data_IF_848797039536
#
_entry.id   IF_848797039536
#
_cell.length_a   1.000
_cell.length_b   1.000
_cell.length_c   1.000
_cell.angle_alpha   90.00
_cell.angle_beta   90.00
_cell.angle_gamma   90.00
#
_symmetry.space_group_name_H-M   'P 1'
#
loop_
_entity.id
_entity.type
_entity.pdbx_description
1 polymer ?
#
# COMPACT_ATOMS: atom_id res chain seq x y z
N UNK A 1 -37.83 -18.70 54.05
CA UNK A 1 -37.64 -18.90 52.68
C UNK A 1 -38.08 -17.62 51.38
N UNK A 2 -37.42 -16.36 52.09
CA UNK A 2 -37.02 -15.73 51.43
C UNK A 2 -35.79 -14.17 51.24
N UNK A 3 -34.86 -15.37 52.17
CA UNK A 3 -33.48 -14.25 51.82
C UNK A 3 -32.29 -15.12 51.28
N UNK A 4 -32.79 -16.24 50.29
CA UNK A 4 -31.78 -16.91 49.96
C UNK A 4 -31.91 -16.47 48.27
N UNK A 5 -33.11 -16.19 48.07
CA UNK A 5 -33.34 -15.38 46.30
C UNK A 5 -32.86 -14.26 46.43
N UNK A 6 -33.06 -13.80 46.90
CA UNK A 6 -32.16 -11.84 46.96
C UNK A 6 -30.74 -12.46 46.71
N UNK A 7 -30.18 -13.35 47.52
CA UNK A 7 -28.51 -13.10 47.52
C UNK A 7 -27.99 -13.74 45.59
N UNK A 8 -28.88 -14.95 45.15
CA UNK A 8 -28.58 -15.27 44.03
C UNK A 8 -28.94 -13.96 42.82
N UNK A 9 -29.48 -13.39 43.13
CA UNK A 9 -29.93 -12.44 41.99
C UNK A 9 -29.03 -11.06 42.31
N UNK A 10 -28.48 -10.80 43.05
CA UNK A 10 -26.80 -9.84 43.55
C UNK A 10 -25.90 -10.60 42.97
N UNK A 11 -25.38 -11.94 42.93
CA UNK A 11 -24.74 -12.68 41.96
C UNK A 11 -24.34 -12.76 41.25
N UNK A 12 -25.87 -12.75 40.02
CA UNK A 12 -25.99 -12.64 38.78
C UNK A 12 -25.66 -11.66 37.98
N UNK A 13 -25.57 -10.37 38.73
CA UNK A 13 -26.04 -9.11 38.01
C UNK A 13 -24.10 -8.38 38.39
N UNK A 14 -23.14 -9.02 39.29
CA UNK A 14 -22.14 -8.98 39.52
C UNK A 14 -21.21 -9.80 38.03
N UNK A 15 -22.03 -10.85 37.53
CA UNK A 15 -21.40 -11.89 36.24
C UNK A 15 -21.55 -10.76 34.87
N UNK A 16 -22.32 -10.20 34.95
CA UNK A 16 -22.65 -9.13 33.93
C UNK A 16 -22.18 -7.67 33.42
N UNK A 17 -21.35 -7.75 34.72
CA UNK A 17 -20.59 -6.01 34.46
C UNK A 17 -19.31 -6.06 33.77
N UNK A 18 -18.72 -7.75 33.90
CA UNK A 18 -17.42 -8.11 33.65
C UNK A 18 -16.96 -7.85 32.26
N UNK A 19 -17.43 -7.68 31.28
CA UNK A 19 -17.15 -7.83 29.96
C UNK A 19 -16.92 -5.94 29.78
N UNK A 20 -15.86 -5.67 30.39
CA UNK A 20 -15.55 -4.36 29.81
C UNK A 20 -14.09 -4.41 29.09
N UNK A 21 -13.90 -4.15 27.99
CA UNK A 21 -12.48 -3.70 27.21
C UNK A 21 -11.45 -3.08 27.51
N UNK A 22 -11.32 -2.81 29.18
CA UNK A 22 -10.27 -1.74 30.16
C UNK A 22 -9.46 -3.28 30.86
N UNK A 23 -9.02 -4.47 30.17
CA UNK A 23 -7.96 -4.74 30.46
C UNK A 23 -6.68 -5.20 29.72
N UNK A 24 -7.04 -5.16 28.27
CA UNK A 24 -6.51 -5.00 27.53
C UNK A 24 -5.23 -3.96 27.07
N UNK A 25 -5.13 -3.41 27.91
CA UNK A 25 -4.14 -2.07 28.25
C UNK A 25 -3.13 -2.37 29.30
N UNK A 26 -3.01 -3.46 29.72
CA UNK A 26 -1.99 -3.83 30.86
C UNK A 26 -0.31 -4.20 30.27
N UNK A 27 0.39 -3.64 30.37
CA UNK A 27 1.66 -3.85 29.93
C UNK A 27 2.43 -3.66 28.32
N UNK A 28 2.04 -2.69 27.83
CA UNK A 28 2.77 -2.76 26.84
C UNK A 28 4.05 -1.67 27.15
N UNK A 29 5.27 -2.34 27.32
CA UNK A 29 6.36 -0.97 27.21
C UNK A 29 6.23 0.43 26.83
N UNK A 30 4.91 1.33 27.22
CA UNK A 30 5.43 2.18 26.65
C UNK A 30 6.84 3.04 26.92
N UNK A 31 7.83 3.60 25.90
CA UNK A 31 8.87 4.41 26.08
C UNK A 31 8.80 5.54 26.87
N UNK A 32 9.64 5.78 28.26
CA UNK A 32 9.90 7.03 28.72
C UNK A 32 10.73 7.62 28.06
N UNK A 33 9.90 9.08 27.44
CA UNK A 33 10.48 9.56 26.83
C UNK A 33 9.49 11.53 26.87
N UNK A 34 10.83 11.89 27.36
CA UNK A 34 10.27 13.82 27.18
C UNK A 34 9.17 14.12 26.69
N UNK A 35 9.75 13.97 25.23
CA UNK A 35 8.73 14.31 24.57
C UNK A 35 8.79 13.45 23.28
N UNK A 36 7.66 12.75 23.42
CA UNK A 36 7.48 11.66 22.16
C UNK A 36 7.45 12.51 20.63
N UNK A 37 7.15 13.47 20.59
CA UNK A 37 7.48 14.21 19.04
C UNK A 37 8.27 14.24 18.86
N UNK A 38 8.91 14.89 19.31
CA UNK A 38 10.77 15.68 19.11
C UNK A 38 11.41 14.40 19.34
N UNK A 39 11.28 13.10 19.46
CA UNK A 39 12.20 11.86 19.84
C UNK A 39 13.29 11.91 18.69
N UNK A 40 14.31 11.82 18.42
CA UNK A 40 14.97 11.15 17.83
C UNK A 40 14.83 10.06 17.30
N UNK A 41 15.43 9.91 15.55
CA UNK A 41 15.69 8.15 15.55
C UNK A 41 16.63 7.39 16.30
N UNK A 42 16.55 6.15 16.54
CA UNK A 42 17.71 5.80 17.31
C UNK A 42 19.14 5.68 17.02
N UNK A 43 19.94 5.58 17.46
CA UNK A 43 21.35 5.31 16.45
C UNK A 43 21.60 4.42 15.93
N UNK A 44 20.99 3.22 15.71
CA UNK A 44 21.36 1.92 15.12
C UNK A 44 20.38 2.20 13.40
N UNK A 45 19.10 3.32 13.71
CA UNK A 45 18.71 3.40 12.47
C UNK A 45 19.37 4.18 11.73
N UNK A 46 20.20 5.66 12.37
CA UNK A 46 21.09 6.67 11.88
C UNK A 46 22.36 5.74 11.29
N UNK A 47 23.02 4.53 12.00
CA UNK A 47 23.71 4.51 11.27
C UNK A 47 23.52 3.25 10.23
N UNK A 48 22.22 2.56 10.27
CA UNK A 48 21.84 2.17 9.04
C UNK A 48 20.91 2.84 7.69
N UNK A 49 20.85 4.18 7.85
CA UNK A 49 20.57 5.98 7.10
C UNK A 49 21.99 5.88 6.23
N UNK A 50 22.81 6.01 7.47
CA UNK A 50 24.69 6.23 6.88
C UNK A 50 25.41 5.43 6.31
N UNK A 51 25.34 4.23 6.65
CA UNK A 51 25.51 3.02 5.40
C UNK A 51 24.44 2.63 4.29
N UNK A 52 23.63 3.27 3.97
CA UNK A 52 22.91 2.56 3.24
C UNK A 52 23.07 3.98 2.27
N UNK A 53 23.42 4.93 1.95
CA UNK A 53 24.07 6.54 1.67
C UNK A 53 22.74 7.14 1.33
N UNK A 54 21.75 7.20 2.60
CA UNK A 54 20.64 7.99 2.69
C UNK A 54 20.88 9.19 3.55
N UNK A 55 20.02 10.67 3.37
CA UNK A 55 20.62 11.72 4.49
C UNK A 55 19.49 11.27 5.54
N UNK A 56 19.48 11.58 6.08
CA UNK A 56 19.03 11.63 8.15
C UNK A 56 16.81 12.58 7.25
N UNK A 57 16.93 13.73 7.08
CA UNK A 57 15.71 14.27 6.78
C UNK A 57 15.41 13.93 5.17
N UNK A 58 15.78 12.51 4.40
CA UNK A 58 15.21 12.49 2.86
C UNK A 58 14.10 11.94 3.16
N UNK A 59 13.75 12.38 1.70
CA UNK A 59 11.95 11.73 1.65
C UNK A 59 11.28 10.63 1.55
N UNK A 60 10.95 9.70 2.51
CA UNK A 60 10.21 8.50 2.45
C UNK A 60 9.07 7.95 1.92
N UNK A 61 8.31 6.84 1.86
CA UNK A 61 7.26 6.52 1.53
C UNK A 61 7.19 5.34 2.58
N UNK A 62 5.63 5.12 3.35
CA UNK A 62 5.49 3.92 4.00
C UNK A 62 4.37 2.58 3.00
N UNK A 63 4.60 1.18 3.20
CA UNK A 63 4.05 0.30 2.54
C UNK A 63 3.53 -0.20 3.74
N UNK A 64 2.44 -0.92 3.83
CA UNK A 64 1.44 -1.60 4.72
C UNK A 64 1.22 -2.92 4.02
N UNK A 65 1.55 -4.32 4.69
CA UNK A 65 0.79 -5.31 3.73
C UNK A 65 0.46 -6.51 5.01
N UNK A 66 -0.89 -6.23 4.28
CA UNK A 66 -1.94 -6.75 5.82
C UNK A 66 -1.71 -8.42 5.86
N UNK A 67 -1.32 -9.28 5.28
CA UNK A 67 -1.46 -10.43 4.95
C UNK A 67 -0.43 -10.86 5.43
N UNK A 68 1.22 -10.21 5.43
CA UNK A 68 2.44 -10.41 5.73
C UNK A 68 2.12 -9.78 7.40
N UNK A 69 1.16 -8.52 7.93
CA UNK A 69 1.37 -8.11 9.07
C UNK A 69 2.62 -6.80 9.02
N UNK A 70 3.02 -6.25 7.86
CA UNK A 70 4.26 -5.87 7.96
C UNK A 70 3.95 -4.31 7.81
N UNK A 71 4.70 -3.29 8.06
CA UNK A 71 4.81 -1.93 8.06
C UNK A 71 6.17 -1.46 7.67
N UNK A 72 6.26 -1.01 6.25
CA UNK A 72 7.83 -0.54 6.16
C UNK A 72 7.80 0.22 5.84
N UNK A 73 9.00 1.15 6.20
CA UNK A 73 9.53 2.79 5.77
C UNK A 73 10.96 2.47 4.67
N UNK A 74 10.42 3.05 3.31
CA UNK A 74 11.45 3.10 2.76
C UNK A 74 11.89 4.73 2.37
N UNK A 75 12.96 5.19 1.92
CA UNK A 75 13.59 6.14 2.09
C UNK A 75 14.87 6.31 1.27
N UNK A 76 14.24 7.48 0.78
CA UNK A 76 15.40 8.14 -0.45
C UNK A 76 16.38 7.70 -0.54
N UNK A 77 17.55 7.22 -1.01
CA UNK A 77 19.24 7.65 -1.63
C UNK A 77 19.12 8.95 -1.76
N UNK A 78 20.50 9.19 -1.97
CA UNK A 78 21.08 10.52 -2.73
C UNK A 78 20.56 10.32 -4.10
N UNK A 79 20.38 9.46 -5.00
CA UNK A 79 19.43 8.98 -6.31
C UNK A 79 18.70 8.92 -6.52
N UNK A 80 18.09 9.30 -5.48
CA UNK A 80 16.21 9.96 -5.97
C UNK A 80 15.88 8.22 -6.22
N UNK A 81 16.38 7.20 -5.77
CA UNK A 81 15.82 5.84 -5.40
C UNK A 81 15.56 5.45 -4.03
N UNK A 82 14.44 4.47 -3.42
CA UNK A 82 14.26 4.16 -2.59
C UNK A 82 14.19 2.82 -2.24
N UNK A 83 15.59 2.72 -0.82
CA UNK A 83 15.61 1.03 -0.03
C UNK A 83 15.11 1.14 0.81
N UNK A 84 14.92 0.11 1.26
CA UNK A 84 13.86 -0.38 2.82
C UNK A 84 15.26 0.33 3.52
N UNK A 85 14.37 1.08 4.33
CA UNK A 85 15.20 1.37 5.33
C UNK A 85 15.07 0.30 7.17
N UNK A 86 13.68 0.27 7.20
CA UNK A 86 13.12 -0.41 8.44
C UNK A 86 11.83 -1.18 8.13
N UNK A 87 11.51 -1.96 8.65
CA UNK A 87 10.28 -2.76 8.63
C UNK A 87 9.55 -3.45 10.44
N UNK A 88 8.74 -2.97 10.11
CA UNK A 88 8.27 -3.33 12.17
C UNK A 88 6.64 -4.32 11.49
N UNK A 89 6.75 -5.16 12.51
CA UNK A 89 5.51 -6.00 12.73
C UNK A 89 4.30 -5.13 13.20
N UNK A 90 3.00 -5.17 12.39
CA UNK A 90 1.79 -4.83 12.94
C UNK A 90 1.41 -5.37 14.24
N UNK A 91 1.09 -4.65 14.95
CA UNK A 91 0.45 -5.85 16.02
C UNK A 91 -0.87 -5.51 15.86
N UNK A 92 -1.96 -4.82 15.25
CA UNK A 92 -3.63 -5.92 14.79
C UNK A 92 -4.06 -5.12 13.64
N UNK A 93 -5.00 -5.29 12.68
CA UNK A 93 -5.12 -4.84 11.98
C UNK A 93 -6.49 -5.35 11.40
N UNK A 94 -7.60 -4.85 11.52
CA UNK A 94 -9.09 -4.99 11.73
C UNK A 94 -9.69 -5.65 10.31
N UNK A 95 -10.76 -6.25 10.56
CA UNK A 95 -11.25 -7.29 9.10
C UNK A 95 -10.61 -8.30 8.53
N UNK A 96 -10.54 -8.33 7.04
CA UNK A 96 -10.15 -9.35 6.23
C UNK A 96 -9.14 -8.78 5.18
N UNK A 97 -8.64 -9.41 3.99
CA UNK A 97 -8.42 -8.87 2.76
C UNK A 97 -9.42 -8.23 2.19
N UNK A 98 -8.87 -7.16 1.85
CA UNK A 98 -9.77 -5.95 1.32
C UNK A 98 -9.75 -4.77 1.43
N UNK A 99 -10.53 -3.91 0.66
CA UNK A 99 -10.64 -2.71 1.19
C UNK A 99 -11.30 -2.22 1.61
N UNK A 100 -11.43 -1.01 2.75
CA UNK A 100 -12.79 -0.50 3.30
C UNK A 100 -13.52 -0.02 2.24
N UNK A 101 -14.95 -0.07 2.54
CA UNK A 101 -16.06 0.31 2.00
C UNK A 101 -16.94 1.43 2.64
N UNK A 102 -16.70 1.64 3.90
CA UNK A 102 -18.58 2.13 4.44
C UNK A 102 -17.75 2.37 5.91
N UNK A 103 -18.62 3.75 6.77
CA UNK A 103 -17.74 3.97 8.25
C UNK A 103 -18.71 2.59 8.95
N UNK A 104 -17.88 2.29 9.70
CA UNK A 104 -18.34 0.96 11.18
C UNK A 104 -18.20 -0.70 10.16
N UNK A 105 -17.34 -0.71 9.35
CA UNK A 105 -17.51 -1.97 8.38
C UNK A 105 -16.27 -2.69 9.02
N UNK A 106 -15.69 -1.80 10.03
CA UNK A 106 -14.39 -2.31 10.87
C UNK A 106 -13.17 -3.10 10.16
N UNK A 107 -13.48 -2.57 8.77
CA UNK A 107 -12.27 -2.87 7.68
C UNK A 107 -10.78 -1.37 7.59
N UNK A 108 -9.53 -2.41 7.65
CA UNK A 108 -8.71 -1.23 7.52
C UNK A 108 -8.51 -0.77 5.49
N UNK A 109 -7.94 0.56 5.03
CA UNK A 109 -7.68 0.54 4.38
C UNK A 109 -7.27 0.01 3.18
N UNK A 110 -7.45 -0.23 1.57
CA UNK A 110 -6.48 -0.74 0.79
C UNK A 110 -5.84 1.05 -0.49
N UNK A 111 -5.14 0.81 -0.94
CA UNK A 111 -4.95 1.82 -1.72
C UNK A 111 -3.53 2.59 -1.52
N UNK A 112 -3.33 3.97 -2.15
CA UNK A 112 -2.41 4.62 -2.07
C UNK A 112 -2.91 5.90 -1.97
N UNK A 113 -2.38 6.57 -0.68
CA UNK A 113 -2.90 7.52 0.12
C UNK A 113 -2.06 8.60 0.39
N UNK A 114 -1.69 10.52 0.09
CA UNK A 114 -1.00 10.87 0.16
C UNK A 114 -0.99 11.63 1.69
N UNK A 115 0.01 11.34 2.02
CA UNK A 115 0.03 11.77 3.98
C UNK A 115 0.69 13.04 3.52
N UNK A 116 0.10 14.53 4.06
CA UNK A 116 0.54 15.87 4.51
C UNK A 116 0.78 15.84 6.09
N UNK A 117 1.68 16.75 6.13
CA UNK A 117 1.91 16.82 7.64
C UNK A 117 1.01 16.92 8.73
N UNK A 118 -0.58 17.54 7.72
CA UNK A 118 -1.78 17.54 8.75
C UNK A 118 -2.20 16.13 9.19
N UNK A 119 -1.80 15.40 8.53
CA UNK A 119 -2.17 13.87 9.33
C UNK A 119 -1.33 13.08 9.84
N UNK A 120 -0.49 13.65 10.85
CA UNK A 120 -0.28 13.95 12.16
C UNK A 120 -0.77 13.99 13.31
N UNK A 121 -0.89 12.85 13.93
CA UNK A 121 -1.84 13.25 15.42
C UNK A 121 -0.72 13.06 16.62
N UNK A 122 -0.02 13.94 16.89
CA UNK A 122 0.50 14.22 18.40
C UNK A 122 0.16 13.84 19.36
N UNK A 123 -1.39 13.98 19.31
CA UNK A 123 -1.94 14.07 20.52
C UNK A 123 -3.18 12.90 20.92
N UNK A 124 -2.42 11.95 19.73
CA UNK A 124 -3.25 10.58 20.29
C UNK A 124 -3.36 10.36 21.25
N UNK A 125 -4.75 9.29 21.38
CA UNK A 125 -5.08 8.90 22.89
C UNK A 125 -4.40 7.49 22.78
N UNK A 126 -3.73 7.21 21.68
CA UNK A 126 -2.85 5.45 21.62
C UNK A 126 -1.46 5.96 21.34
N UNK A 127 -0.81 6.56 21.92
CA UNK A 127 0.47 7.14 21.96
C UNK A 127 0.99 8.01 20.96
N UNK A 128 0.82 7.83 19.78
CA UNK A 128 1.16 8.67 18.47
C UNK A 128 0.10 8.13 17.41
N UNK A 129 -0.01 8.47 16.26
CA UNK A 129 -0.67 8.52 15.42
C UNK A 129 -0.39 9.45 14.33
N UNK A 130 -0.24 8.35 13.05
CA UNK A 130 -0.65 9.24 12.04
C UNK A 130 -1.94 8.75 11.10
N UNK A 131 -2.70 9.48 10.49
CA UNK A 131 -3.50 9.22 9.69
C UNK A 131 -3.74 9.03 8.17
N UNK A 132 -4.67 7.67 7.99
CA UNK A 132 -4.02 6.95 6.64
C UNK A 132 -4.15 7.76 5.41
N UNK A 133 -4.94 8.94 5.88
CA UNK A 133 -5.56 9.54 4.70
C UNK A 133 -6.75 9.01 3.71
N UNK A 134 -7.38 8.08 4.47
CA UNK A 134 -9.00 7.53 3.92
C UNK A 134 -9.92 8.77 4.11
N UNK A 135 -10.55 8.30 3.38
CA UNK A 135 -11.26 8.31 1.74
C UNK A 135 -9.94 9.25 1.38
N UNK A 136 -8.76 8.60 0.26
CA UNK A 136 -8.70 9.07 -0.73
C UNK A 136 -9.30 9.50 -2.11
N UNK A 137 -8.97 10.32 -2.95
CA UNK A 137 -9.48 10.63 -4.25
C UNK A 137 -10.45 9.26 -4.93
N UNK A 138 -9.77 8.00 -4.88
CA UNK A 138 -10.28 7.14 -5.49
C UNK A 138 -11.62 6.54 -4.93
N UNK A 139 -11.17 6.50 -3.41
CA UNK A 139 -12.20 6.01 -2.41
C UNK A 139 -13.32 6.98 -2.67
N UNK A 140 -13.38 8.57 -2.59
CA UNK A 140 -14.93 9.46 -2.64
C UNK A 140 -15.09 8.93 -4.18
N UNK A 141 -14.83 8.97 -5.17
CA UNK A 141 -14.87 8.82 -6.38
C UNK A 141 -16.10 7.36 -6.55
N UNK A 142 -15.76 6.06 -5.56
CA UNK A 142 -16.33 4.88 -5.68
C UNK A 142 -17.29 4.85 -4.62
N UNK A 143 -17.67 6.21 -3.73
CA UNK A 143 -18.83 6.42 -2.93
C UNK A 143 -18.17 5.96 -1.53
N UNK A 144 -17.03 5.37 -1.01
CA UNK A 144 -16.57 4.97 -0.02
C UNK A 144 -16.50 5.87 1.04
N UNK A 145 -17.03 5.79 2.28
CA UNK A 145 -17.07 6.69 3.49
C UNK A 145 -16.10 6.45 4.34
N UNK A 146 -15.85 6.85 5.32
CA UNK A 146 -15.39 6.67 6.95
C UNK A 146 -14.26 7.53 7.43
N UNK A 147 -13.67 7.27 8.38
CA UNK A 147 -12.92 8.30 9.15
C UNK A 147 -11.89 7.96 10.25
N UNK A 148 -10.86 8.31 10.43
CA UNK A 148 -10.34 8.33 12.17
C UNK A 148 -9.50 7.21 11.67
N UNK A 149 -9.01 6.61 10.55
CA UNK A 149 -7.72 5.00 10.25
C UNK A 149 -6.46 6.18 10.69
N UNK A 150 -6.39 4.95 11.50
CA UNK A 150 -4.75 6.04 11.97
C UNK A 150 -3.56 4.45 11.96
N UNK A 151 -2.51 4.92 11.71
CA UNK A 151 -1.13 4.18 11.83
C UNK A 151 -1.12 4.75 13.47
N UNK A 152 -0.80 3.71 14.85
CA UNK A 152 -1.35 4.40 16.07
C UNK A 152 -0.18 3.31 16.99
N UNK A 153 0.32 3.91 18.09
CA UNK A 153 0.87 3.47 19.41
C UNK A 153 0.20 2.42 20.05
N UNK A 154 0.16 1.94 21.32
CA UNK A 154 -0.68 0.74 22.10
C UNK A 154 -0.96 -0.55 21.62
N UNK A 155 -1.12 -1.11 20.51
CA UNK A 155 -1.08 -2.38 20.11
C UNK A 155 -2.65 -2.70 19.86
N UNK A 156 -3.66 -1.85 19.54
CA UNK A 156 -5.18 -2.25 19.96
C UNK A 156 -5.76 -2.20 18.79
N UNK A 157 -6.45 -2.17 17.76
CA UNK A 157 -6.96 -2.16 16.66
C UNK A 157 -8.27 -2.30 16.36
N UNK A 158 -9.13 -1.13 16.19
CA UNK A 158 -10.42 -0.92 15.97
C UNK A 158 -10.44 -0.49 14.63
N UNK A 159 -10.65 -0.81 13.62
CA UNK A 159 -10.45 -0.27 11.88
C UNK A 159 -8.89 0.40 11.76
N UNK A 160 -7.78 0.47 13.07
CA UNK A 160 -6.64 1.04 12.23
C UNK A 160 -5.14 -0.15 12.19
N UNK A 161 -4.25 0.74 11.77
CA UNK A 161 -3.17 -0.52 11.96
C UNK A 161 -2.55 -0.09 13.17
N UNK A 162 -2.47 -0.92 14.00
CA UNK A 162 -2.01 -0.83 15.49
C UNK A 162 -0.35 -1.45 15.46
N UNK A 163 0.34 -0.23 16.17
CA UNK A 163 1.67 -0.65 16.46
C UNK A 163 2.03 -0.75 17.90
N UNK A 164 3.40 -1.30 18.44
CA UNK A 164 3.82 -0.55 19.49
C UNK A 164 4.48 0.27 19.83
N UNK A 165 4.37 1.40 20.85
CA UNK A 165 4.84 2.52 21.36
C UNK A 165 6.08 2.16 20.70
N UNK A 166 6.61 2.13 20.74
CA UNK A 166 8.38 1.97 20.45
C UNK A 166 8.49 1.73 18.92
N UNK A 167 7.83 1.11 18.19
CA UNK A 167 7.57 1.25 16.68
C UNK A 167 7.08 2.76 16.41
N UNK A 168 6.31 3.29 16.97
CA UNK A 168 5.44 4.33 16.21
C UNK A 168 6.20 5.29 16.97
N UNK A 169 6.99 5.25 17.53
CA UNK A 169 7.59 6.86 17.94
C UNK A 169 8.93 6.77 16.76
N UNK A 170 9.11 5.45 16.23
CA UNK A 170 10.13 5.59 15.31
C UNK A 170 9.48 5.90 13.77
N UNK A 171 8.51 5.19 13.33
CA UNK A 171 7.62 5.45 12.08
C UNK A 171 6.95 6.77 12.54
N UNK A 172 6.63 7.79 13.29
CA UNK A 172 6.13 9.11 13.64
C UNK A 172 7.91 9.65 13.13
N UNK A 173 8.59 9.58 14.35
CA UNK A 173 9.99 10.50 13.43
C UNK A 173 10.61 10.69 12.25
N UNK A 174 10.86 9.47 11.43
CA UNK A 174 10.65 9.12 10.03
C UNK A 174 10.09 10.46 9.20
N UNK A 175 8.66 10.09 9.73
CA UNK A 175 7.59 11.20 8.77
C UNK A 175 7.99 12.51 9.17
N UNK A 176 7.90 12.71 10.94
CA UNK A 176 8.74 14.48 10.64
C UNK A 176 10.02 14.67 10.56
N UNK A 177 10.82 13.89 10.49
CA UNK A 177 12.41 14.07 9.87
C UNK A 177 12.23 14.56 8.24
N UNK A 178 11.23 13.74 7.47
CA UNK A 178 11.10 13.73 6.34
C UNK A 178 10.31 15.17 5.43
N UNK A 179 9.41 15.34 6.90
CA UNK A 179 8.37 16.71 6.11
C UNK A 179 9.60 17.83 6.71
N UNK A 180 10.32 17.62 7.94
CA UNK A 180 11.44 19.22 7.91
C UNK A 180 12.44 18.88 6.84
N UNK A 181 12.35 18.23 6.35
CA UNK A 181 13.80 17.78 5.14
C UNK A 181 12.96 18.37 3.35
N UNK A 182 11.86 18.90 3.69
CA UNK A 182 11.06 19.74 3.22
C UNK A 182 9.78 19.21 2.13
N UNK A 183 10.05 17.37 2.39
CA UNK A 183 8.57 16.66 1.52
C UNK A 183 7.48 16.75 1.78
N UNK A 184 6.47 17.47 0.86
CA UNK A 184 5.42 17.93 1.28
C UNK A 184 4.38 17.12 1.20
N UNK A 185 4.50 15.55 0.57
CA UNK A 185 3.34 14.36 1.44
C UNK A 185 4.53 13.09 1.21
N UNK A 186 4.16 11.84 2.11
CA UNK A 186 4.76 10.97 1.85
C UNK A 186 3.30 10.35 1.22
N UNK A 187 3.88 9.03 0.53
CA UNK A 187 2.70 8.41 -0.12
C UNK A 187 2.85 7.26 0.59
N UNK A 188 1.84 6.45 1.74
CA UNK A 188 1.59 5.69 1.99
C UNK A 188 0.70 4.45 1.09
N UNK A 189 1.36 3.17 0.87
CA UNK A 189 0.57 2.22 0.15
C UNK A 189 0.32 1.15 1.07
N UNK A 190 -1.53 1.38 0.76
CA UNK A 190 -1.63 -0.25 1.83
C UNK A 190 -2.23 -1.08 0.70
N UNK A 191 -1.15 -2.18 1.03
CA UNK A 191 -1.65 -3.59 0.11
C UNK A 191 -2.55 -4.71 0.99
N UNK A 192 -3.01 -5.55 0.23
CA UNK A 192 -3.35 -6.88 1.04
C UNK A 192 -2.02 -7.87 1.21
N UNK A 193 -1.53 -8.01 0.74
CA UNK A 193 0.02 -8.92 0.36
C UNK A 193 0.80 -8.31 -0.47
N UNK A 194 2.21 -8.67 -0.26
CA UNK A 194 3.33 -8.78 -1.15
C UNK A 194 2.84 -8.61 -2.46
N UNK A 195 2.39 -8.59 -3.25
CA UNK A 195 1.96 -8.62 -4.72
C UNK A 195 2.87 -9.27 -5.76
N UNK A 196 3.48 -10.13 -5.32
CA UNK A 196 3.95 -11.33 -6.11
C UNK A 196 3.16 -12.18 -7.27
N UNK A 197 3.37 -12.54 -8.16
CA UNK A 197 2.82 -13.29 -8.92
C UNK A 197 2.51 -15.06 -7.98
N UNK A 198 2.89 -15.25 -7.32
CA UNK A 198 2.52 -16.51 -6.51
C UNK A 198 1.38 -16.13 -5.67
N UNK A 199 1.48 -14.99 -4.79
CA UNK A 199 0.20 -14.09 -3.76
C UNK A 199 -0.68 -13.89 -4.76
N UNK A 200 -0.84 -13.49 -5.84
CA UNK A 200 -1.81 -12.72 -6.69
C UNK A 200 -2.56 -14.23 -7.19
N UNK A 201 -1.65 -15.49 -7.92
CA UNK A 201 -2.49 -16.73 -8.32
C UNK A 201 -2.84 -17.36 -6.71
N UNK A 202 -2.32 -17.51 -6.17
CA UNK A 202 -3.29 -17.89 -4.62
C UNK A 202 -4.24 -17.39 -4.00
N UNK A 203 -4.69 -15.98 -4.72
CA UNK A 203 -5.59 -15.16 -3.96
C UNK A 203 -6.35 -15.17 -5.53
N UNK A 204 -6.46 -15.84 -6.36
CA UNK A 204 -6.69 -15.52 -7.79
C UNK A 204 -8.47 -15.77 -7.54
N UNK A 205 -9.30 -16.40 -6.54
CA UNK A 205 -10.34 -16.53 -6.54
C UNK A 205 -11.11 -15.11 -5.57
N UNK A 206 -10.47 -14.13 -4.89
CA UNK A 206 -11.15 -13.53 -4.27
C UNK A 206 -11.70 -12.27 -4.54
N UNK A 207 -12.95 -11.96 -4.21
CA UNK A 207 -13.93 -11.30 -4.84
C UNK A 207 -13.38 -9.50 -5.44
N UNK A 208 -12.38 -9.19 -4.26
CA UNK A 208 -11.04 -8.19 -4.76
C UNK A 208 -10.08 -8.37 -5.43
N UNK A 209 -10.07 -9.49 -6.14
CA UNK A 209 -9.15 -9.86 -7.37
C UNK A 209 -8.84 -8.44 -8.51
N UNK A 210 -9.73 -7.92 -9.15
CA UNK A 210 -9.69 -7.00 -9.67
C UNK A 210 -9.05 -5.33 -9.29
N UNK A 211 -9.79 -5.18 -7.95
CA UNK A 211 -9.20 -4.50 -7.16
C UNK A 211 -7.81 -4.38 -7.06
N UNK A 212 -7.28 -5.84 -7.04
CA UNK A 212 -5.97 -5.77 -6.40
C UNK A 212 -5.01 -5.57 -7.90
N UNK A 213 -5.89 -6.29 -8.71
CA UNK A 213 -4.93 -5.94 -9.90
C UNK A 213 -4.35 -4.94 -10.14
N UNK A 214 -5.68 -3.72 -10.03
CA UNK A 214 -5.45 -2.25 -10.31
C UNK A 214 -4.08 -1.91 -9.18
N UNK A 215 -3.97 -2.48 -7.76
CA UNK A 215 -3.11 -1.64 -6.94
C UNK A 215 -1.81 -1.97 -7.59
N UNK A 216 -1.57 -3.23 -8.19
CA UNK A 216 -0.77 -4.41 -8.66
C UNK A 216 0.26 -3.48 -9.23
N UNK A 217 -0.44 -2.55 -10.65
CA UNK A 217 0.31 -1.56 -11.34
C UNK A 217 1.44 -0.27 -10.60
N UNK A 218 0.62 -0.01 -9.84
CA UNK A 218 1.39 0.85 -8.73
C UNK A 218 2.59 0.21 -7.65
N UNK A 219 2.29 -0.88 -7.38
CA UNK A 219 3.15 -1.80 -6.81
C UNK A 219 4.40 -1.79 -7.78
N UNK A 220 4.11 -2.96 -8.96
CA UNK A 220 4.89 -3.23 -10.06
C UNK A 220 5.82 -2.15 -10.39
N UNK A 221 5.26 -1.04 -10.80
CA UNK A 221 6.04 0.19 -11.49
C UNK A 221 6.95 1.01 -9.85
N UNK A 222 6.64 0.45 -9.16
CA UNK A 222 7.71 0.88 -7.94
C UNK A 222 8.64 -0.12 -7.48
N UNK A 223 8.46 -1.36 -8.09
CA UNK A 223 9.74 -2.56 -7.87
C UNK A 223 10.75 -2.39 -8.94
N UNK A 224 10.21 -1.43 -9.94
CA UNK A 224 11.04 -1.58 -11.30
C UNK A 224 11.89 0.19 -10.77
N UNK A 225 10.97 0.82 -10.77
CA UNK A 225 12.11 2.23 -10.56
C UNK A 225 12.10 2.39 -9.32
N UNK A 226 12.08 1.67 -8.08
CA UNK A 226 12.31 2.29 -6.97
C UNK A 226 12.29 4.06 -6.79
N UNK A 227 10.72 4.34 -7.51
CA UNK A 227 10.29 5.39 -6.76
C UNK A 227 9.04 5.24 -6.80
N UNK A 228 8.13 6.18 -5.86
CA UNK A 228 6.81 6.19 -5.40
C UNK A 228 6.07 6.47 -6.66
N UNK A 229 5.44 5.22 -7.50
CA UNK A 229 4.74 6.03 -8.64
C UNK A 229 3.74 7.44 -8.81
N UNK A 230 3.93 8.40 -9.70
CA UNK A 230 2.62 9.10 -9.49
C UNK A 230 1.30 8.65 -9.81
N UNK A 231 0.52 8.95 -8.75
CA UNK A 231 -1.31 8.36 -8.55
C UNK A 231 -1.71 9.21 -9.00
N UNK A 232 -2.69 8.97 -9.99
CA UNK A 232 -4.09 9.82 -10.10
C UNK A 232 -5.03 8.52 -10.04
N UNK A 233 -6.48 9.49 -10.79
CA UNK A 233 -7.69 8.62 -11.13
C UNK A 233 -8.51 9.07 -11.78
N UNK A 234 -8.89 8.29 -12.44
CA UNK A 234 -9.81 8.75 -13.58
C UNK A 234 -10.69 7.68 -13.56
N UNK A 235 -12.07 7.43 -13.99
CA UNK A 235 -13.10 6.54 -14.23
C UNK A 235 -13.15 5.76 -13.19
N UNK A 236 -12.92 6.22 -12.14
CA UNK A 236 -13.06 5.46 -10.82
C UNK A 236 -11.94 4.36 -10.80
N UNK A 237 -11.17 4.57 -11.34
CA UNK A 237 -9.87 3.40 -11.72
C UNK A 237 -8.42 4.47 -11.23
N UNK A 238 -7.43 3.63 -10.34
CA UNK A 238 -6.45 4.24 -10.38
C UNK A 238 -5.81 4.37 -11.58
N UNK A 239 -4.53 5.54 -12.01
CA UNK A 239 -4.05 5.83 -12.84
C UNK A 239 -2.26 6.28 -13.07
N UNK A 240 -1.61 5.15 -12.58
CA UNK A 240 -0.06 5.56 -12.53
C UNK A 240 0.94 5.81 -13.59
N UNK A 241 1.93 6.75 -13.53
CA UNK A 241 2.67 7.59 -14.19
C UNK A 241 1.88 7.32 -15.34
N UNK A 242 0.94 7.77 -15.87
CA UNK A 242 0.63 8.39 -17.10
C UNK A 242 0.32 9.78 -17.12
N UNK A 243 0.90 10.39 -18.32
CA UNK A 243 0.88 11.20 -18.88
C UNK A 243 -0.61 12.11 -19.60
N UNK A 244 -1.23 13.01 -19.15
CA UNK A 244 -2.05 13.22 -20.23
C UNK A 244 -1.97 13.66 -21.52
N UNK A 245 -2.57 13.60 -21.97
CA UNK A 245 -2.52 14.80 -23.54
C UNK A 245 -2.62 16.01 -23.41
N UNK A 246 -1.82 16.62 -24.22
CA UNK A 246 -1.64 18.23 -23.27
C UNK A 246 -2.82 19.11 -23.34
N UNK A 247 -2.77 19.58 -22.25
CA UNK A 247 -3.75 20.63 -21.66
C UNK A 247 -5.02 19.85 -21.15
N UNK A 248 -5.18 18.68 -20.29
CA UNK A 248 -5.99 17.33 -20.43
C UNK A 248 -5.56 17.27 -18.61
N UNK A 249 -6.11 17.06 -17.92
CA UNK A 249 -5.99 16.97 -16.43
C UNK A 249 -6.97 15.38 -15.93
N UNK A 250 -6.69 14.53 -15.14
CA UNK A 250 -7.35 13.94 -14.60
C UNK A 250 -8.45 13.82 -13.62
N UNK A 251 -9.57 13.29 -13.77
CA UNK A 251 -10.52 13.61 -13.28
C UNK A 251 -11.32 12.09 -12.54
N UNK A 252 -11.08 12.01 -10.98
CA UNK A 252 -11.67 10.62 -10.72
C UNK A 252 -12.88 10.53 -11.00
N UNK A 253 -14.24 10.76 -11.22
CA UNK A 253 -15.50 10.87 -11.82
C UNK A 253 -15.95 10.64 -13.04
N UNK A 254 -15.01 11.48 -14.17
CA UNK A 254 -14.78 11.46 -15.22
C UNK A 254 -14.08 10.55 -16.04
N UNK A 255 -14.43 10.32 -17.56
CA UNK A 255 -13.56 9.47 -18.23
C UNK A 255 -12.05 9.77 -18.16
N UNK A 256 -11.06 8.57 -18.31
CA UNK A 256 -10.02 8.69 -18.76
C UNK A 256 -9.13 9.80 -19.81
N UNK A 257 -9.02 10.58 -19.90
CA UNK A 257 -8.57 11.20 -20.72
C UNK A 257 -7.26 10.49 -21.73
N UNK A 258 -7.00 10.62 -23.05
CA UNK A 258 -5.91 9.82 -24.08
C UNK A 258 -4.72 10.24 -23.19
N UNK A 259 -3.82 9.52 -22.73
CA UNK A 259 -3.02 9.26 -21.85
C UNK A 259 -1.99 8.42 -22.17
N UNK A 260 -0.03 8.50 -22.47
CA UNK A 260 0.41 7.98 -22.38
C UNK A 260 1.37 7.40 -21.43
N UNK A 261 2.25 6.28 -21.19
CA UNK A 261 2.90 5.68 -20.63
C UNK A 261 4.59 6.04 -21.32
N UNK A 262 5.17 6.82 -20.15
CA UNK A 262 6.81 6.99 -20.39
C UNK A 262 7.78 6.05 -20.90
N UNK A 263 8.14 6.19 -22.61
CA UNK A 263 8.55 5.15 -23.07
C UNK A 263 10.20 4.45 -21.73
N UNK A 264 10.55 5.23 -21.31
CA UNK A 264 11.66 4.31 -20.44
C UNK A 264 10.98 3.61 -19.29
N UNK A 265 9.60 4.32 -18.81
CA UNK A 265 9.20 3.08 -17.47
C UNK A 265 8.55 1.95 -18.47
N UNK A 266 7.90 2.10 -20.08
CA UNK A 266 7.53 1.11 -20.52
C UNK A 266 8.65 0.30 -20.94
N UNK A 267 9.81 0.22 -21.30
CA UNK A 267 10.67 -0.62 -21.57
C UNK A 267 11.77 -1.51 -20.39
N UNK A 268 11.52 -0.48 -19.33
CA UNK A 268 11.88 -1.15 -17.91
C UNK A 268 10.20 -2.12 -17.52
N UNK A 269 9.25 -1.87 -17.85
CA UNK A 269 8.02 -3.15 -17.24
C UNK A 269 8.06 -4.11 -18.24
N UNK A 270 8.39 -4.06 -19.11
CA UNK A 270 8.95 -5.29 -20.67
C UNK A 270 9.35 -6.17 -19.92
N UNK A 271 10.48 -6.25 -19.37
CA UNK A 271 11.39 -7.27 -18.89
C UNK A 271 10.58 -8.01 -17.97
N UNK A 272 10.24 -6.61 -16.60
CA UNK A 272 9.39 -7.06 -15.41
C UNK A 272 8.33 -8.13 -15.76
N UNK A 273 7.71 -7.71 -16.83
CA UNK A 273 5.89 -8.76 -17.37
C UNK A 273 6.67 -10.10 -17.54
N UNK A 274 7.32 -9.87 -18.60
CA UNK A 274 7.67 -11.28 -18.97
C UNK A 274 7.96 -13.18 -17.84
N UNK A 275 8.94 -11.58 -17.27
CA UNK A 275 9.00 -12.81 -15.70
C UNK A 275 8.53 -12.67 -14.64
N UNK A 276 7.30 -11.86 -14.53
CA UNK A 276 6.11 -12.04 -13.73
C UNK A 276 5.42 -13.11 -14.48
N UNK A 277 4.58 -13.15 -15.90
CA UNK A 277 3.75 -14.16 -16.52
C UNK A 277 4.52 -15.63 -16.48
N UNK A 278 5.51 -15.83 -16.36
CA UNK A 278 6.54 -17.31 -15.80
C UNK A 278 6.12 -17.37 -14.74
N UNK A 279 6.26 -15.94 -13.95
CA UNK A 279 6.27 -17.04 -12.12
C UNK A 279 4.19 -17.27 -12.22
N UNK A 280 3.88 -16.78 -12.86
CA UNK A 280 2.61 -16.78 -12.35
C UNK A 280 1.38 -17.85 -12.83
N UNK A 281 2.48 -18.11 -14.09
CA UNK A 281 1.91 -19.35 -14.73
C UNK A 281 2.45 -20.58 -13.71
N UNK A 282 3.63 -20.92 -13.60
CA UNK A 282 4.00 -21.24 -12.56
C UNK A 282 3.36 -21.98 -10.98
N UNK A 283 2.72 -20.32 -10.68
CA UNK A 283 2.09 -20.08 -8.89
C UNK A 283 0.37 -20.97 -9.87
N UNK A 284 -0.05 -20.65 -10.85
CA UNK A 284 -1.33 -21.29 -11.09
C UNK A 284 -1.39 -22.74 -11.37
N UNK A 285 -0.50 -23.42 -12.00
CA UNK A 285 0.12 -24.89 -11.69
C UNK A 285 0.20 -25.23 -10.50
N UNK A 286 0.90 -24.71 -9.54
CA UNK A 286 1.13 -25.16 -8.37
C UNK A 286 -0.07 -24.86 -7.38
N UNK A 287 -1.08 -24.20 -7.31
CA UNK A 287 -2.76 -24.08 -6.86
C UNK A 287 -3.77 -24.43 -7.65
N UNK A 288 -3.51 -25.19 -8.76
CA UNK A 288 -4.31 -25.69 -9.69
C UNK A 288 -5.06 -26.71 -8.28
N UNK A 289 -6.88 -26.51 -8.56
CA UNK A 289 -7.82 -27.35 -7.47
C UNK A 289 -7.58 -26.37 -6.46
N UNK A 290 -6.85 -25.74 -6.16
CA UNK A 290 -6.62 -25.39 -4.67
C UNK A 290 -7.23 -24.04 -4.46
N UNK A 291 -8.19 -23.45 -3.22
CA UNK A 291 -8.69 -22.02 -3.04
C UNK A 291 -8.04 -21.96 -1.59
N UNK A 292 -7.51 -20.14 -1.65
CA UNK A 292 -7.24 -19.60 -0.20
C UNK A 292 -8.14 -19.49 0.67
N UNK A 293 -8.06 -19.48 2.01
CA UNK A 293 -9.08 -19.49 3.12
C UNK A 293 -8.39 -18.35 3.48
N UNK A 294 -8.65 -17.06 3.25
CA UNK A 294 -8.44 -15.56 4.41
C UNK A 294 -9.00 -16.08 5.84
N UNK A 295 -8.07 -15.64 6.80
CA UNK A 295 -8.77 -16.39 8.05
C UNK A 295 -9.40 -14.63 8.84
N UNK A 296 -10.08 -15.12 9.39
CA UNK A 296 -10.91 -14.23 10.16
C UNK A 296 -9.89 -13.40 11.22
N UNK A 297 -10.20 -11.97 11.79
CA UNK A 297 -9.71 -11.43 12.58
C UNK A 297 -9.57 -12.83 14.02
N UNK A 298 -10.80 -12.77 14.32
CA UNK A 298 -10.46 -14.12 15.23
C UNK A 298 -9.28 -14.89 15.29
N UNK A 299 -9.51 -15.68 14.12
CA UNK A 299 -8.71 -16.61 13.74
C UNK A 299 -7.29 -16.37 14.29
N UNK A 300 -6.81 -15.17 13.35
CA UNK A 300 -5.76 -14.55 13.32
C UNK A 300 -5.23 -14.28 14.66
N UNK A 301 -5.95 -13.27 15.75
CA UNK A 301 -5.75 -13.52 16.64
C UNK A 301 -5.30 -14.49 18.11
N UNK A 302 -6.39 -15.80 17.56
CA UNK A 302 -6.18 -16.90 18.41
C UNK A 302 -4.98 -17.54 18.09
N UNK A 303 -3.91 -17.10 17.08
CA UNK A 303 -2.72 -17.94 16.78
C UNK A 303 -2.07 -17.43 17.88
N UNK A 304 -1.95 -16.38 17.95
CA UNK A 304 -0.92 -15.48 18.86
C UNK A 304 -1.14 -15.34 20.28
N UNK A 305 -2.76 -16.04 20.79
CA UNK A 305 -2.93 -16.32 22.25
C UNK A 305 -1.61 -16.74 22.90
N UNK A 306 -1.19 -18.28 22.42
CA UNK A 306 -0.62 -18.75 22.88
C UNK A 306 0.98 -18.32 23.19
N UNK A 307 1.18 -17.94 21.80
CA UNK A 307 2.80 -16.59 22.16
C UNK A 307 1.95 -15.65 23.20
N UNK A 308 1.20 -14.77 23.56
CA UNK A 308 1.27 -14.08 24.14
C UNK A 308 1.65 -14.92 25.77
N UNK A 309 0.92 -15.72 26.15
CA UNK A 309 0.86 -16.47 27.00
C UNK A 309 2.49 -17.37 27.68
N UNK A 310 3.29 -17.55 26.32
CA UNK A 310 4.93 -18.12 27.00
C UNK A 310 5.71 -16.90 26.90
N UNK A 311 5.30 -15.90 25.64
CA UNK A 311 6.14 -14.70 25.84
C UNK A 311 5.31 -13.50 26.98
N UNK A 312 5.33 -13.90 27.94
CA UNK A 312 4.14 -12.87 29.02
C UNK A 312 5.29 -11.64 29.34
N UNK A 313 6.87 -12.59 29.40
CA UNK A 313 7.90 -11.57 29.88
C UNK A 313 8.74 -10.83 28.80
N UNK A 314 8.12 -11.20 27.20
CA UNK A 314 8.75 -10.19 26.20
C UNK A 314 7.57 -8.87 26.19
N UNK A 315 7.95 -7.69 26.50
CA UNK A 315 6.90 -6.70 26.58
C UNK A 315 7.05 -5.97 25.46
N UNK A 316 7.58 -6.00 24.31
CA UNK A 316 7.57 -5.93 22.72
C UNK A 316 6.25 -7.03 22.02
N UNK A 317 6.18 -8.05 22.83
CA UNK A 317 5.85 -9.14 21.72
C UNK A 317 3.84 -8.71 21.45
N UNK A 318 4.04 -8.81 20.52
CA UNK A 318 2.15 -8.76 20.79
C UNK A 318 1.51 -8.24 18.59
N UNK A 319 1.87 -9.62 18.09
CA UNK A 319 1.80 -10.13 16.57
C UNK A 319 -0.32 -10.21 17.04
N UNK A 320 -1.46 -9.78 16.32
CA UNK A 320 -1.82 -10.47 15.66
C UNK A 320 -1.14 -11.47 14.44
N UNK A 321 -1.78 -12.97 14.51
CA UNK A 321 -1.16 -13.48 13.83
C UNK A 321 -0.90 -13.23 11.96
N UNK A 322 0.06 -13.06 11.84
CA UNK A 322 -0.45 -13.05 9.95
C UNK A 322 -1.29 -13.69 9.79
N UNK A 323 -2.12 -13.19 8.90
CA UNK A 323 -2.95 -13.48 8.02
C UNK A 323 -2.38 -15.29 6.60
N UNK A 324 -1.13 -14.78 6.38
CA UNK A 324 -0.23 -15.88 5.60
C UNK A 324 -0.22 -17.31 7.10
N UNK A 325 -0.16 -16.58 8.05
CA UNK A 325 -0.02 -17.51 9.23
C UNK A 325 -1.35 -18.75 9.52
N UNK A 326 -2.70 -18.42 9.80
CA UNK A 326 -4.08 -18.67 9.94
C UNK A 326 -4.36 -18.90 8.84
N UNK A 327 -4.16 -18.54 7.83
CA UNK A 327 -4.89 -18.56 6.64
C UNK A 327 -4.41 -20.48 5.95
N UNK A 328 -5.15 -20.68 5.29
CA UNK A 328 -5.12 -22.26 4.44
C UNK A 328 -5.36 -22.22 3.49
N UNK A 329 -4.41 -23.16 2.38
CA UNK A 329 -5.35 -24.00 1.10
C UNK A 329 -5.80 -25.08 1.72
N UNK A 330 -7.35 -24.93 0.91
CA UNK A 330 -8.08 -25.74 0.69
C UNK A 330 -8.00 -25.88 -0.57
N UNK A 331 -8.70 -27.38 -0.78
CA UNK A 331 -9.55 -28.02 -2.17
C UNK A 331 -10.63 -27.51 -2.33
N UNK A 332 -10.65 -27.37 -3.53
CA UNK A 332 -11.94 -26.15 -3.82
C UNK A 332 -13.19 -27.17 -4.01
N UNK A 333 -12.88 -28.56 -4.34
CA UNK A 333 -14.03 -29.41 -4.04
C UNK A 333 -14.67 -29.65 -2.84
N UNK A 334 -13.68 -29.42 -1.58
CA UNK A 334 -14.16 -29.95 -0.88
C UNK A 334 -14.80 -28.78 0.07
N UNK A 335 -14.80 -27.10 -0.76
CA UNK A 335 -15.31 -26.32 0.47
C UNK A 335 -16.80 -26.21 0.00
N UNK A 336 -17.38 -25.67 1.09
CA UNK A 336 -18.81 -25.12 0.54
C UNK A 336 -18.55 -23.75 0.76
N UNK A 337 -19.00 -23.57 -0.46
CA UNK A 337 -19.31 -21.91 -0.70
C UNK A 337 -19.50 -20.59 0.31
N UNK A 338 -20.01 -21.52 0.95
CA UNK A 338 -20.84 -20.72 2.38
C UNK A 338 -19.53 -20.34 3.12
N UNK A 339 -18.70 -21.18 3.66
CA UNK A 339 -18.03 -20.75 4.82
C UNK A 339 -16.35 -20.24 3.90
N UNK A 340 -16.60 -19.68 2.74
CA UNK A 340 -15.46 -19.19 2.16
C UNK A 340 -16.15 -17.06 2.60
N UNK A 341 -17.35 -17.10 2.92
CA UNK A 341 -18.10 -15.68 2.93
C UNK A 341 -17.33 -14.70 4.11
N UNK A 342 -16.66 -13.89 3.85
CA UNK A 342 -17.45 -12.55 4.03
C UNK A 342 -18.19 -12.20 2.82
N UNK A 343 -19.79 -11.52 2.98
CA UNK A 343 -20.32 -11.20 2.17
C UNK A 343 -20.22 -11.20 0.83
N UNK A 344 -20.66 -12.12 0.11
CA UNK A 344 -20.17 -12.11 -1.51
C UNK A 344 -19.25 -12.83 -2.26
N UNK A 345 -18.80 -13.88 -1.51
CA UNK A 345 -17.72 -15.28 -1.85
C UNK A 345 -18.49 -16.35 -2.53
N UNK A 346 -19.81 -16.49 -2.34
CA UNK A 346 -20.34 -17.32 -3.59
C UNK A 346 -20.34 -17.07 -4.78
N UNK A 347 -19.93 -15.61 -5.25
CA UNK A 347 -19.81 -15.52 -6.76
C UNK A 347 -18.30 -16.17 -7.19
N UNK A 348 -17.54 -16.29 -6.87
CA UNK A 348 -16.48 -16.56 -6.99
C UNK A 348 -16.38 -18.50 -7.40
N UNK A 349 -16.99 -19.34 -6.72
CA UNK A 349 -17.29 -20.37 -6.97
C UNK A 349 -18.40 -20.58 -8.28
N UNK A 350 -19.43 -20.25 -7.71
CA UNK A 350 -20.22 -20.05 -9.28
C UNK A 350 -20.09 -19.43 -10.23
N UNK A 351 -18.85 -18.54 -10.33
CA UNK A 351 -17.69 -18.56 -11.63
C UNK A 351 -17.20 -19.88 -11.60
N UNK A 352 -16.65 -20.80 -11.17
CA UNK A 352 -16.05 -21.89 -11.72
C UNK A 352 -16.78 -22.69 -11.60
N UNK A 353 -17.85 -22.92 -11.40
CA UNK A 353 -19.47 -24.44 -11.23
C UNK A 353 -19.26 -23.68 -13.19
N UNK A 354 -19.54 -22.84 -13.99
CA UNK A 354 -19.90 -22.39 -15.09
C UNK A 354 -18.35 -21.87 -15.85
N UNK A 355 -17.54 -22.38 -15.75
CA UNK A 355 -16.12 -22.52 -16.42
C UNK A 355 -15.31 -23.45 -16.50
N UNK A 356 -15.90 -24.60 -16.50
CA UNK A 356 -15.15 -26.18 -17.27
C UNK A 356 -14.41 -26.18 -18.41
N UNK A 357 -13.30 -25.97 -18.57
CA UNK A 357 -12.44 -26.03 -19.39
C UNK A 357 -12.61 -26.47 -20.75
N UNK A 358 -13.78 -26.33 -21.52
CA UNK A 358 -13.23 -26.64 -23.16
C UNK A 358 -13.66 -25.45 -24.03
N UNK A 359 -12.54 -25.62 -24.54
CA UNK A 359 -12.73 -24.38 -25.67
C UNK A 359 -11.83 -23.12 -25.38
N UNK A 360 -10.58 -23.43 -25.11
CA UNK A 360 -9.89 -22.16 -25.72
C UNK A 360 -10.38 -22.06 -27.25
N UNK A 361 -10.86 -20.49 -27.24
CA UNK A 361 -11.13 -19.94 -28.48
C UNK A 361 -11.30 -18.37 -28.62
N UNK A 362 -10.14 -17.81 -28.66
CA UNK A 362 -10.09 -16.02 -28.97
C UNK A 362 -11.80 -15.70 -29.53
N UNK A 363 -12.52 -14.96 -29.15
CA UNK A 363 -13.12 -14.03 -29.64
C UNK A 363 -13.27 -12.37 -29.09
N UNK A 364 -13.93 -11.54 -29.98
CA UNK A 364 -12.67 -10.28 -29.90
C UNK A 364 -13.70 -9.35 -29.18
N UNK A 365 -13.13 -8.24 -29.21
CA UNK A 365 -13.18 -6.85 -29.04
C UNK A 365 -14.59 -5.92 -30.07
N UNK A 366 -15.59 -6.11 -29.48
CA UNK A 366 -16.91 -5.53 -30.08
C UNK A 366 -16.30 -4.20 -29.99
N UNK A 367 -16.39 -3.28 -30.98
CA UNK A 367 -16.78 -1.54 -31.90
C UNK A 367 -18.15 -2.06 -31.79
N UNK A 368 -19.07 -0.50 -31.65
CA UNK A 368 -20.21 -0.67 -32.19
C UNK A 368 -19.99 0.22 -33.41
N UNK A 369 -20.59 -0.44 -34.57
CA UNK A 369 -21.10 0.52 -35.96
C UNK A 369 -21.77 0.85 -35.91
N UNK A 370 -22.68 2.31 -36.64
CA UNK A 370 -23.61 2.67 -37.73
C UNK A 370 -22.94 3.71 -38.62
N UNK A 371 -23.20 3.09 -39.92
CA UNK A 371 -23.88 3.97 -41.22
C UNK A 371 -22.86 3.24 -42.43
N UNK A 372 -24.34 2.40 -43.21
CA UNK A 372 -24.52 2.13 -44.52
C UNK A 372 -23.72 2.35 -45.50
N UNK A 373 -23.77 2.13 -47.28
CA UNK A 373 -22.65 1.81 -48.10
C UNK A 373 -22.60 2.37 -49.02
N UNK A 374 -21.28 1.97 -49.87
CA UNK A 374 -21.75 2.44 -51.33
C UNK A 374 -20.41 1.39 -52.09
N UNK A 375 -20.98 0.96 -52.87
CA UNK A 375 -20.51 0.30 -54.10
C UNK A 375 -19.55 0.51 -55.06
N UNK A 376 -18.27 -0.08 -55.01
CA UNK A 376 -18.30 -0.97 -56.60
C UNK A 376 -16.74 -1.39 -56.40
N UNK A 377 -16.91 -2.26 -57.34
CA UNK A 377 -15.76 -3.56 -57.71
C UNK A 377 -14.50 -2.89 -59.03
N UNK A 378 -13.50 -3.56 -59.35
CA UNK A 378 -11.66 -2.89 -59.05
C UNK A 378 -11.17 -2.66 -60.49
N UNK A 379 -10.32 -2.73 -60.39
CA UNK A 379 -8.85 -2.37 -61.49
C UNK A 379 -7.79 -2.54 -61.85
N UNK A 380 -7.02 -3.16 -61.67
CA UNK A 380 -5.44 -3.26 -62.07
C UNK A 380 -4.72 -2.90 -62.03
N UNK A 381 -3.49 -3.54 -61.54
CA UNK A 381 -1.79 -3.80 -61.92
C UNK A 381 -1.33 -2.83 -62.32
N UNK A 382 -0.17 -2.50 -61.65
CA UNK A 382 1.15 -2.55 -62.65
C UNK A 382 2.64 -2.41 -61.44
N UNK A 383 3.56 -2.70 -62.09
CA UNK A 383 5.10 -3.22 -61.35
C UNK A 383 5.87 -2.77 -60.87
N UNK A 384 6.93 -2.88 -60.12
CA UNK A 384 8.03 -3.17 -59.79
C UNK A 384 9.03 -2.52 -60.53
N UNK A 385 10.47 -2.10 -59.55
CA UNK A 385 11.37 -3.20 -58.72
C UNK A 385 12.12 -2.78 -57.88
N UNK A 386 12.23 -3.41 -57.28
CA UNK A 386 13.31 -4.08 -55.86
C UNK A 386 14.61 -3.28 -55.99
N UNK A 387 15.34 -3.06 -54.94
CA UNK A 387 16.61 -3.35 -54.36
C UNK A 387 16.92 -4.18 -53.53
N UNK A 388 17.50 -5.04 -53.16
CA UNK A 388 18.58 -6.18 -52.50
C UNK A 388 19.00 -6.05 -51.59
N UNK A 389 19.11 -7.15 -50.77
CA UNK A 389 19.63 -7.76 -49.72
C UNK A 389 21.05 -7.96 -50.10
N UNK A 390 22.03 -8.48 -49.47
CA UNK A 390 22.28 -9.53 -48.16
C UNK A 390 23.60 -8.71 -47.17
N UNK A 391 24.50 -9.66 -47.13
CA UNK A 391 24.30 -9.64 -45.20
C UNK A 391 25.43 -9.58 -44.33
N UNK A 392 25.52 -9.72 -42.93
CA UNK A 392 26.78 -9.99 -42.24
C UNK A 392 27.06 -9.40 -40.78
N UNK A 393 26.88 -10.11 -39.52
CA UNK A 393 28.03 -10.01 -38.40
C UNK A 393 27.42 -10.03 -36.95
N UNK A 394 27.12 -11.35 -36.44
CA UNK A 394 26.72 -11.44 -35.14
C UNK A 394 28.31 -11.84 -34.21
N UNK A 395 27.99 -12.05 -33.03
CA UNK A 395 28.32 -11.19 -32.09
C UNK A 395 29.69 -11.08 -31.33
N UNK A 396 30.11 -10.73 -30.58
CA UNK A 396 31.24 -11.32 -29.31
C UNK A 396 31.20 -9.62 -28.32
N UNK A 397 30.69 -10.17 -27.01
CA UNK A 397 31.30 -8.87 -26.13
C UNK A 397 29.86 -9.11 -24.83
N UNK A 398 30.28 -10.19 -23.83
CA UNK A 398 29.65 -9.73 -22.65
C UNK A 398 29.96 -8.75 -21.78
N UNK A 399 28.59 -7.83 -21.59
CA UNK A 399 28.23 -6.57 -20.96
C UNK A 399 27.65 -7.05 -19.73
N UNK A 400 28.44 -6.46 -18.14
CA UNK A 400 27.93 -6.30 -17.30
C UNK A 400 26.69 -5.73 -16.59
N UNK A 401 25.89 -5.97 -16.03
CA UNK A 401 24.73 -4.90 -15.69
C UNK A 401 24.90 -3.69 -14.69
N UNK A 402 25.33 -2.69 -15.58
CA UNK A 402 25.55 -1.49 -14.88
C UNK A 402 25.55 -0.38 -15.98
N UNK A 403 24.86 0.22 -16.05
CA UNK A 403 24.12 1.15 -17.35
C UNK A 403 22.78 1.27 -17.65
N UNK A 404 21.44 1.48 -17.00
CA UNK A 404 20.40 1.74 -17.68
C UNK A 404 20.37 3.55 -17.05
N UNK A 405 20.56 4.30 -18.49
CA UNK A 405 20.35 5.87 -18.12
C UNK A 405 19.41 6.35 -17.74
N UNK A 406 19.32 7.06 -16.58
CA UNK A 406 18.64 8.01 -15.55
C UNK A 406 17.64 8.60 -16.62
N UNK A 407 16.46 8.62 -16.70
CA UNK A 407 15.67 9.68 -17.47
C UNK A 407 15.35 11.07 -16.61
N UNK A 408 15.60 12.02 -17.24
CA UNK A 408 15.28 13.11 -16.54
C UNK A 408 14.26 13.25 -15.90
N UNK A 409 13.57 14.16 -15.42
CA UNK A 409 12.31 14.51 -14.33
C UNK A 409 11.42 15.14 -15.93
N UNK A 410 9.86 14.93 -15.69
CA UNK A 410 9.18 15.45 -16.43
C UNK A 410 9.93 16.96 -16.77
N UNK A 411 10.16 17.79 -18.19
CA UNK A 411 10.61 19.07 -18.55
C UNK A 411 9.02 20.05 -18.13
N UNK A 412 7.79 19.63 -17.44
CA UNK A 412 6.74 19.92 -17.78
C UNK A 412 6.29 19.57 -16.09
N UNK A 413 6.99 19.55 -15.46
CA UNK A 413 6.90 19.77 -14.17
C UNK A 413 6.68 20.84 -13.79
N UNK A 414 5.98 21.51 -12.90
CA UNK A 414 5.93 23.14 -12.69
C UNK A 414 7.20 22.66 -11.41
N UNK A 415 8.15 23.89 -11.45
CA UNK A 415 9.43 23.80 -10.37
C UNK A 415 8.93 24.13 -9.25
N UNK A 416 10.06 23.50 -8.52
CA UNK A 416 9.65 23.32 -7.03
C UNK A 416 9.61 24.33 -7.18
N UNK A 417 8.50 25.28 -6.20
CA UNK A 417 8.25 27.04 -5.70
C UNK A 417 9.19 26.56 -4.54
N UNK A 418 10.66 27.79 -5.24
CA UNK A 418 11.18 28.10 -4.03
C UNK A 418 11.05 29.18 -3.33
N UNK A 419 10.62 28.99 -2.01
CA UNK A 419 10.11 30.05 -1.41
C UNK A 419 11.72 30.89 -0.87
N UNK A 420 11.05 32.08 -1.37
CA UNK A 420 12.30 32.83 -1.13
C UNK A 420 12.71 32.73 -0.14
N UNK A 421 13.76 32.86 0.33
CA UNK A 421 14.24 32.72 2.18
C UNK A 421 13.74 34.00 2.85
N UNK A 422 12.99 34.18 3.40
CA UNK A 422 12.66 36.03 4.13
C UNK A 422 13.76 36.44 4.67
N UNK A 423 13.82 37.71 4.01
CA UNK A 423 14.94 39.03 4.35
C UNK A 423 15.51 38.86 5.33
N UNK A 424 16.94 38.57 5.90
CA UNK A 424 17.24 38.63 7.24
C UNK A 424 17.09 39.85 7.76
N UNK A 425 16.66 40.06 9.28
CA UNK A 425 16.39 41.33 9.74
C UNK A 425 17.34 42.03 10.06
N UNK A 426 17.52 43.13 9.58
CA UNK A 426 18.78 44.00 9.76
C UNK A 426 19.03 43.82 11.32
N UNK A 427 20.89 43.82 11.78
CA UNK A 427 21.20 43.83 12.79
C UNK A 427 20.98 44.77 13.61
N UNK A 428 19.96 45.09 14.53
CA UNK A 428 20.40 46.36 15.44
C UNK A 428 21.29 45.99 16.12
N UNK A 429 22.18 47.14 16.41
CA UNK A 429 23.00 47.09 17.19
C UNK A 429 22.42 47.04 18.40
N UNK A 430 23.06 46.80 19.91
CA UNK A 430 22.84 46.38 20.52
C UNK A 430 22.48 47.55 21.80
N UNK A 431 21.94 47.84 22.60
CA UNK A 431 21.28 49.32 22.98
C UNK A 431 22.50 49.20 24.28
N UNK A 432 23.25 48.83 24.60
CA UNK A 432 24.20 48.92 25.53
C UNK A 432 25.75 49.91 24.72
N UNK A 433 25.74 50.05 23.22
CA UNK A 433 26.71 51.02 22.67
C UNK A 433 26.64 52.30 22.12
N UNK A 434 25.59 52.93 22.99
CA UNK A 434 25.32 54.47 23.46
C UNK A 434 26.36 55.01 24.30
N UNK A 435 26.86 54.65 24.83
CA UNK A 435 27.68 55.34 26.06
C UNK A 435 29.02 54.77 25.98
N UNK A 436 29.61 55.40 25.09
CA UNK A 436 31.13 55.68 25.19
C UNK A 436 31.72 57.27 24.55
N UNK A 437 32.06 57.87 25.22
CA UNK A 437 32.01 59.53 24.81
C UNK A 437 33.43 59.28 24.18
N UNK A 438 33.61 60.48 23.64
CA UNK A 438 34.11 61.50 23.60
C UNK A 438 34.60 62.23 22.28
#
# INVERSE_FOLDING_TARGET
MRLTSTALLLVFAAALAGCNDTLESATYDTPKVANKVEQPLPGRILAEIQKKGMERNSPIMLRIFKEEGKLEVWKAKTNNRFDLIASYDICAWSGRLGPKVKEGDRQAPEGFYPLTPYHLNPNSKYFLAINTGFPNRYDQANGRSGTNLMIHGACSSSGCYSMTDAQILEIYAFARDAFKGGQTSIQLQAFPFRMTAENMARHRHSQHIEFWKMLKVGYDQFEVTKRPPEVNVCEKKYVFNQMPADGKSFNAQAACPPMSTPPALEMAMAGYNAAYDKAYDKAMKKFDGKIWYDPTEAERKALVADLRRSRAKDLAFAPTGSALKAGKLLDIDDVDPATLAAPDGAAAINRMANNTPDNAAAAPMSTPGNAAPVTNQPMTAQTAPAATATPGAEPTGTQTASNIPVPQPNPLAPPPVTAAAPEAPAKKKPFWMLWQSE
#
